data_IF_434511055317
#
_entry.id   IF_434511055317
#
_cell.length_a   1.000
_cell.length_b   1.000
_cell.length_c   1.000
_cell.angle_alpha   90.00
_cell.angle_beta   90.00
_cell.angle_gamma   90.00
#
_symmetry.space_group_name_H-M   'P 1'
#
loop_
_entity.id
_entity.type
_entity.pdbx_description
1 polymer ?
#
# COMPACT_ATOMS: atom_id res chain seq x y z
N UNK A 1 -14.93 25.21 47.54
CA UNK A 1 -14.81 24.96 46.88
C UNK A 1 -14.39 25.21 45.71
N UNK A 2 -14.36 25.12 46.09
CA UNK A 2 -14.02 24.96 45.76
C UNK A 2 -13.47 24.46 44.34
N UNK A 3 -13.40 24.43 44.39
CA UNK A 3 -13.12 24.22 43.46
C UNK A 3 -12.95 23.16 42.98
N UNK A 4 -12.53 23.46 42.88
CA UNK A 4 -12.60 23.20 41.82
C UNK A 4 -11.86 22.74 41.10
N UNK A 5 -11.77 23.21 40.94
CA UNK A 5 -11.23 22.97 40.15
C UNK A 5 -11.20 21.93 39.42
N UNK A 6 -10.49 22.36 39.46
CA UNK A 6 -10.56 21.61 38.99
C UNK A 6 -10.71 21.32 37.70
N UNK A 7 -10.73 20.56 37.92
CA UNK A 7 -10.52 20.19 36.97
C UNK A 7 -10.26 20.35 36.19
N UNK A 8 -10.34 20.20 35.86
CA UNK A 8 -10.15 20.98 34.64
C UNK A 8 -9.46 20.99 34.11
N UNK A 9 -8.78 20.83 33.98
CA UNK A 9 -8.11 20.33 33.84
C UNK A 9 -7.65 19.30 32.86
N UNK A 10 -7.66 18.83 33.07
CA UNK A 10 -7.71 18.04 32.62
C UNK A 10 -7.62 18.06 31.16
N UNK A 11 -8.24 18.18 31.09
CA UNK A 11 -8.98 18.17 30.06
C UNK A 11 -7.90 18.68 29.14
N UNK A 12 -7.97 18.60 29.18
CA UNK A 12 -7.67 19.41 28.47
C UNK A 12 -6.19 18.86 27.81
N UNK A 13 -6.27 18.33 27.90
CA UNK A 13 -5.50 17.16 27.74
C UNK A 13 -5.90 17.24 26.40
N UNK A 14 -6.32 16.24 26.83
CA UNK A 14 -7.17 15.67 26.15
C UNK A 14 -6.83 16.28 24.80
N UNK A 15 -6.60 17.32 24.61
CA UNK A 15 -7.28 17.51 23.52
C UNK A 15 -6.03 17.56 22.97
N UNK A 16 -5.26 17.79 23.67
CA UNK A 16 -4.11 17.35 23.06
C UNK A 16 -4.20 16.01 21.96
N UNK A 17 -4.36 15.65 22.61
CA UNK A 17 -4.34 14.93 21.45
C UNK A 17 -4.96 14.59 20.41
N UNK A 18 -5.38 15.35 20.67
CA UNK A 18 -5.97 15.26 19.01
C UNK A 18 -5.25 15.67 18.15
N UNK A 19 -4.74 16.12 17.88
CA UNK A 19 -3.75 16.17 17.19
C UNK A 19 -3.34 15.60 16.03
N UNK A 20 -2.31 15.08 16.90
CA UNK A 20 -1.71 14.39 16.64
C UNK A 20 -2.08 13.53 15.12
N UNK A 21 -2.00 13.01 15.11
CA UNK A 21 -2.75 12.71 14.66
C UNK A 21 -2.88 12.85 13.26
N UNK A 22 -2.98 13.21 12.91
CA UNK A 22 -2.87 13.18 11.76
C UNK A 22 -2.39 13.29 11.22
N UNK A 23 -1.18 13.60 11.20
CA UNK A 23 -0.36 13.84 10.41
C UNK A 23 0.14 12.82 9.47
N UNK A 24 0.05 12.06 9.31
CA UNK A 24 0.52 10.85 8.54
C UNK A 24 -0.49 9.77 8.14
N UNK A 25 -0.59 10.03 7.22
CA UNK A 25 -1.38 8.49 6.70
C UNK A 25 0.04 7.87 6.21
N UNK A 26 -0.53 6.23 7.11
CA UNK A 26 0.44 5.14 6.81
C UNK A 26 1.11 4.84 5.01
N UNK A 27 1.85 4.15 4.89
CA UNK A 27 2.21 4.27 3.52
C UNK A 27 2.04 2.60 2.95
N UNK A 28 1.55 2.69 1.65
CA UNK A 28 0.63 1.63 1.76
C UNK A 28 1.10 0.09 1.74
N UNK A 29 2.52 -0.10 1.81
CA UNK A 29 3.28 -1.06 2.05
C UNK A 29 4.59 -0.73 2.48
N UNK A 30 5.29 -1.62 2.77
CA UNK A 30 6.84 -1.64 3.50
C UNK A 30 7.93 -2.04 3.24
N UNK A 31 9.15 -1.56 3.10
CA UNK A 31 10.29 -2.49 2.94
C UNK A 31 10.58 -3.45 3.80
N UNK A 32 10.67 -5.04 3.67
CA UNK A 32 10.85 -5.56 4.86
C UNK A 32 11.54 -6.61 4.37
N UNK A 33 12.90 -6.49 5.02
CA UNK A 33 13.70 -7.68 4.74
C UNK A 33 14.44 -7.12 3.11
N UNK A 34 14.17 -6.36 2.65
CA UNK A 34 14.82 -5.79 1.42
C UNK A 34 14.10 -6.10 -0.06
N UNK A 35 12.69 -6.31 0.95
CA UNK A 35 11.95 -6.38 -0.37
C UNK A 35 10.29 -6.19 0.03
N UNK A 36 9.50 -5.37 -0.77
CA UNK A 36 8.30 -4.71 -0.34
C UNK A 36 7.17 -5.76 0.04
N UNK A 37 6.52 -5.26 1.07
CA UNK A 37 5.29 -6.36 1.77
C UNK A 37 4.52 -5.49 1.74
N UNK A 38 2.76 -5.89 1.63
CA UNK A 38 1.83 -4.64 1.80
C UNK A 38 1.70 -5.11 3.93
N UNK A 39 0.62 -4.36 4.22
CA UNK A 39 0.27 -4.74 5.86
C UNK A 39 0.36 -5.96 6.39
N UNK A 40 -0.20 -6.72 5.41
CA UNK A 40 -0.16 -7.96 5.91
C UNK A 40 1.07 -8.61 5.89
N UNK A 41 1.99 -8.58 5.47
CA UNK A 41 3.20 -9.30 5.11
C UNK A 41 3.32 -10.22 3.97
N UNK A 42 2.41 -9.72 3.32
CA UNK A 42 2.38 -10.38 1.81
C UNK A 42 3.63 -9.80 0.70
N UNK A 43 4.13 -10.31 0.14
CA UNK A 43 4.67 -10.13 -1.04
C UNK A 43 4.50 -9.12 -2.01
N UNK A 44 4.71 -8.26 -2.65
CA UNK A 44 4.26 -7.52 -3.73
C UNK A 44 5.05 -7.44 -4.44
N UNK A 45 4.56 -7.40 -6.38
CA UNK A 45 4.86 -7.60 -7.56
C UNK A 45 4.99 -6.09 -8.14
N UNK A 46 5.78 -7.08 -9.34
CA UNK A 46 5.49 -6.00 -10.57
C UNK A 46 5.10 -6.77 -11.57
N UNK A 47 5.16 -6.35 -12.92
CA UNK A 47 4.39 -6.94 -14.13
C UNK A 47 4.90 -6.34 -15.28
N UNK A 48 6.20 -7.25 -15.72
CA UNK A 48 6.61 -6.60 -16.55
C UNK A 48 5.79 -5.65 -18.00
N UNK A 49 4.79 -6.18 -17.91
CA UNK A 49 4.13 -6.04 -19.06
C UNK A 49 3.48 -4.68 -19.05
N UNK A 50 3.11 -4.24 -17.95
CA UNK A 50 2.69 -2.70 -17.50
C UNK A 50 3.85 -1.65 -18.09
N UNK A 51 2.70 -0.72 -18.79
CA UNK A 51 3.76 0.71 -19.00
C UNK A 51 2.81 1.86 -19.28
N UNK A 52 3.54 2.72 -18.76
CA UNK A 52 3.00 3.70 -18.82
C UNK A 52 2.13 4.48 -18.03
N UNK A 53 2.28 3.88 -16.86
CA UNK A 53 1.01 3.68 -15.87
C UNK A 53 0.28 3.16 -15.68
N UNK A 54 -0.20 2.38 -16.56
CA UNK A 54 -1.10 1.63 -16.98
C UNK A 54 -1.10 0.09 -16.17
N UNK A 55 -2.00 -0.71 -16.22
CA UNK A 55 -2.02 -1.91 -15.71
C UNK A 55 -2.36 -2.61 -17.06
N UNK A 56 -1.87 -3.91 -16.99
CA UNK A 56 -2.92 -4.60 -18.39
C UNK A 56 -2.72 -5.91 -17.93
N UNK A 57 -2.56 -5.91 -16.25
CA UNK A 57 -3.31 -7.86 -15.92
C UNK A 57 -4.63 -7.17 -15.45
N UNK A 58 -6.02 -7.61 -16.25
CA UNK A 58 -7.05 -7.79 -15.93
C UNK A 58 -7.50 -8.72 -16.37
N UNK A 59 -8.93 -9.32 -15.55
CA UNK A 59 -9.98 -10.12 -16.02
C UNK A 59 -9.12 -11.38 -15.45
N UNK A 60 -8.63 -12.74 -15.54
CA UNK A 60 -8.09 -13.79 -15.32
C UNK A 60 -7.30 -13.53 -14.44
N UNK A 61 -6.18 -12.71 -15.21
CA UNK A 61 -4.76 -11.84 -14.55
C UNK A 61 -4.65 -11.16 -13.12
N UNK A 62 -5.63 -10.58 -13.52
CA UNK A 62 -6.40 -10.11 -11.80
C UNK A 62 -6.85 -10.89 -10.90
N UNK A 63 -7.23 -12.05 -11.45
CA UNK A 63 -7.24 -13.23 -10.07
C UNK A 63 -6.42 -14.01 -10.35
N UNK A 64 -5.72 -14.18 -10.56
CA UNK A 64 -4.17 -14.33 -10.26
C UNK A 64 -3.40 -13.58 -9.33
N UNK A 65 -3.01 -12.56 -9.89
CA UNK A 65 -2.39 -11.30 -9.18
C UNK A 65 -3.09 -10.19 -8.98
N UNK A 66 -3.59 -10.14 -7.53
CA UNK A 66 -4.75 -9.30 -7.24
C UNK A 66 -4.06 -7.73 -7.25
N UNK A 67 -4.64 -6.78 -7.65
CA UNK A 67 -3.89 -5.67 -7.50
C UNK A 67 -3.94 -4.62 -6.35
N UNK A 68 -3.02 -4.20 -5.83
CA UNK A 68 -2.99 -3.72 -4.71
C UNK A 68 -3.91 -2.27 -5.06
N UNK A 69 -5.01 -2.37 -4.10
CA UNK A 69 -6.43 -1.31 -4.30
C UNK A 69 -6.12 -0.31 -3.52
N UNK A 70 -5.76 0.89 -4.09
CA UNK A 70 -6.11 2.05 -3.57
C UNK A 70 -7.93 2.61 -3.29
N UNK A 71 -7.95 3.35 -2.09
CA UNK A 71 -9.20 3.20 -1.43
C UNK A 71 -9.58 4.84 -2.09
N UNK A 72 -10.75 5.62 -1.92
CA UNK A 72 -10.94 6.61 -2.45
C UNK A 72 -10.63 7.40 -2.06
N UNK A 73 -10.03 8.55 -2.07
CA UNK A 73 -9.23 9.39 -1.94
C UNK A 73 -7.82 9.40 -1.70
N UNK A 74 -7.37 8.42 -2.27
CA UNK A 74 -6.06 7.96 -1.72
C UNK A 74 -4.87 9.17 -2.84
N UNK A 75 -3.63 9.53 -2.37
CA UNK A 75 -3.37 10.68 -3.23
C UNK A 75 -1.75 10.16 -3.48
N UNK A 76 -1.21 10.42 -4.52
CA UNK A 76 0.15 10.51 -4.91
C UNK A 76 0.84 11.18 -3.69
N UNK A 77 2.15 10.63 -3.00
CA UNK A 77 2.85 11.10 -2.54
C UNK A 77 4.50 10.25 -2.31
N UNK A 78 5.50 11.46 -2.86
CA UNK A 78 6.70 10.52 -3.22
C UNK A 78 7.01 9.50 -4.34
N UNK A 79 7.14 8.54 -3.94
CA UNK A 79 7.16 7.93 -5.23
C UNK A 79 5.83 6.83 -5.15
N UNK A 80 5.04 7.13 -4.61
CA UNK A 80 3.46 6.55 -4.36
C UNK A 80 2.93 7.55 -5.54
N UNK A 81 1.92 6.81 -6.29
CA UNK A 81 1.29 7.31 -7.09
C UNK A 81 -0.41 6.22 -7.03
N UNK A 82 -1.40 6.56 -7.80
CA UNK A 82 -2.86 6.29 -7.57
C UNK A 82 -3.07 5.93 -9.48
N UNK A 83 -3.43 4.65 -9.79
CA UNK A 83 -3.66 4.90 -11.14
C UNK A 83 -5.14 4.26 -10.82
N UNK A 84 -5.47 4.32 -12.22
CA UNK A 84 -6.91 4.15 -12.61
C UNK A 84 -6.82 2.91 -13.99
N UNK A 85 -7.19 1.71 -13.14
CA UNK A 85 -7.40 0.02 -14.12
C UNK A 85 -7.95 0.59 -15.04
N UNK A 86 -8.69 -0.56 -15.87
CA UNK A 86 -9.71 -0.66 -16.91
C UNK A 86 -11.20 -0.70 -16.44
N UNK A 87 -11.17 -1.47 -15.55
CA UNK A 87 -12.82 -1.46 -14.60
C UNK A 87 -12.70 0.04 -13.96
N UNK A 88 -12.39 0.98 -13.85
CA UNK A 88 -12.89 1.99 -13.08
C UNK A 88 -12.04 1.97 -11.79
N UNK A 89 -11.44 1.09 -11.69
CA UNK A 89 -10.64 1.01 -10.09
C UNK A 89 -9.52 1.71 -9.89
N UNK A 90 -9.31 1.53 -8.56
CA UNK A 90 -7.69 2.46 -8.54
C UNK A 90 -6.98 1.32 -7.78
N UNK A 91 -5.74 1.45 -8.17
CA UNK A 91 -4.33 0.84 -7.92
C UNK A 91 -3.76 2.02 -7.48
N UNK A 92 -2.52 1.43 -6.12
CA UNK A 92 -1.46 2.09 -6.22
C UNK A 92 -0.39 1.34 -6.93
N UNK A 93 0.43 2.36 -7.22
CA UNK A 93 2.06 2.48 -8.17
C UNK A 93 3.19 2.52 -7.40
N UNK A 94 4.17 2.56 -7.42
CA UNK A 94 5.07 2.53 -6.50
C UNK A 94 6.11 3.09 -7.77
N UNK A 95 7.30 4.48 -7.53
CA UNK A 95 8.09 4.38 -8.81
C UNK A 95 7.38 4.57 -10.31
N UNK A 96 6.29 4.63 -10.58
CA UNK A 96 5.71 4.01 -11.90
C UNK A 96 4.93 3.09 -12.12
N UNK A 97 5.39 2.03 -11.24
CA UNK A 97 5.07 0.49 -11.41
C UNK A 97 3.58 0.11 -10.67
N UNK A 98 2.76 -0.62 -11.33
CA UNK A 98 1.61 -0.61 -10.86
C UNK A 98 1.49 -2.36 -10.25
N UNK A 99 0.94 -1.92 -8.48
CA UNK A 99 1.24 -3.19 -8.04
C UNK A 99 0.61 -3.98 -7.79
N UNK A 100 0.83 -5.34 -7.61
CA UNK A 100 0.01 -6.84 -7.24
C UNK A 100 0.60 -7.64 -6.13
N UNK A 101 -0.46 -8.19 -5.38
CA UNK A 101 -0.11 -9.57 -4.90
C UNK A 101 -0.35 -10.70 -5.63
N UNK A 102 0.33 -11.83 -5.20
CA UNK A 102 0.04 -13.10 -5.89
C UNK A 102 -0.89 -14.07 -5.23
N UNK A 103 -1.92 -14.53 -5.87
CA UNK A 103 -2.64 -15.38 -4.92
C UNK A 103 -2.32 -16.67 -4.54
N UNK A 104 -1.12 -17.50 -4.41
CA UNK A 104 -0.72 -18.42 -4.29
C UNK A 104 0.23 -18.34 -3.10
N UNK A 105 0.77 -17.16 -2.91
CA UNK A 105 1.18 -17.01 -1.49
C UNK A 105 0.27 -16.93 -0.64
N UNK A 106 0.32 -17.78 0.24
CA UNK A 106 -0.71 -18.39 1.29
C UNK A 106 0.04 -17.37 2.69
N UNK A 107 0.90 -17.03 2.93
CA UNK A 107 2.05 -17.01 3.81
C UNK A 107 2.88 -15.63 3.89
N UNK A 108 2.86 -14.65 5.12
CA UNK A 108 3.75 -13.87 4.52
C UNK A 108 4.96 -14.44 4.32
N UNK A 109 5.70 -13.56 3.96
CA UNK A 109 6.90 -14.27 3.47
C UNK A 109 7.41 -14.97 2.18
N UNK A 110 6.37 -15.36 1.62
CA UNK A 110 6.41 -16.27 0.70
C UNK A 110 6.95 -15.31 -0.49
N UNK A 111 7.28 -15.83 -1.89
CA UNK A 111 7.50 -15.27 -3.34
C UNK A 111 7.75 -16.07 -4.43
N UNK A 112 6.11 -16.97 -4.10
CA UNK A 112 6.39 -18.04 -5.13
C UNK A 112 5.74 -17.30 -6.28
N UNK A 113 5.81 -16.14 -7.00
CA UNK A 113 5.13 -15.62 -7.96
C UNK A 113 6.33 -14.86 -8.51
N UNK A 114 7.66 -14.89 -7.68
CA UNK A 114 9.04 -13.80 -8.49
C UNK A 114 9.49 -14.64 -9.38
N UNK A 115 9.90 -13.89 -10.59
CA UNK A 115 9.93 -14.43 -11.74
C UNK A 115 9.60 -15.24 -12.88
N UNK A 116 8.07 -15.81 -11.97
CA UNK A 116 7.30 -16.18 -12.59
C UNK A 116 6.90 -15.55 -14.29
N UNK A 117 7.20 -16.71 -15.12
CA UNK A 117 7.07 -16.68 -16.55
C UNK A 117 8.09 -15.11 -17.22
N UNK A 118 9.30 -15.06 -16.43
CA UNK A 118 10.03 -13.64 -16.64
C UNK A 118 9.27 -12.70 -16.58
N UNK A 119 7.85 -12.11 -16.49
CA UNK A 119 7.33 -11.19 -16.14
C UNK A 119 6.95 -10.49 -14.82
N UNK A 120 6.90 -11.20 -13.71
CA UNK A 120 6.61 -10.63 -12.59
C UNK A 120 8.34 -10.97 -11.17
N UNK A 121 8.03 -9.79 -11.10
CA UNK A 121 9.02 -9.96 -10.15
C UNK A 121 8.85 -8.99 -8.88
N UNK A 122 9.46 -9.68 -7.46
CA UNK A 122 9.44 -9.10 -6.07
C UNK A 122 9.71 -7.47 -6.60
N UNK A 123 8.89 -6.85 -5.45
CA UNK A 123 9.98 -4.90 -5.75
C UNK A 123 11.04 -5.19 -4.67
N UNK A 124 12.29 -4.83 -5.20
CA UNK A 124 13.40 -4.95 -3.75
C UNK A 124 13.66 -3.36 -3.74
N UNK A 125 14.20 -3.67 -3.21
CA UNK A 125 14.64 -1.96 -1.88
C UNK A 125 15.81 -1.52 -3.11
N UNK A 126 15.62 -0.23 -3.14
CA UNK A 126 17.00 0.27 -4.16
C UNK A 126 17.53 0.49 -3.34
N UNK A 127 19.10 1.09 -3.16
CA UNK A 127 19.88 1.38 -2.91
C UNK A 127 20.62 2.38 -3.42
#
# INVERSE_FOLDING_TARGET
MTQYTFSLKALMLAAALALPTMAFAAEPAMMKDGMMVDHKGMTVYTFDKDAGGKSMCNGDCAKNWPPMMAPAGAKAEGKWTVIKRDDGTMQYAYDGKPLYTFMKDEKPGEMKGDGMKDVWHVVHEHK
#
